data_IF_861971968811
#
_entry.id   IF_861971968811
#
_cell.length_a   1.000
_cell.length_b   1.000
_cell.length_c   1.000
_cell.angle_alpha   90.00
_cell.angle_beta   90.00
_cell.angle_gamma   90.00
#
_symmetry.space_group_name_H-M   'P 1'
#
loop_
_entity.id
_entity.type
_entity.pdbx_description
1 polymer ?
#
# COMPACT_ATOMS: atom_id res chain seq x y z
N UNK A 1 -9.13 27.71 -20.43
CA UNK A 1 -8.03 26.53 -20.53
C UNK A 1 -7.51 25.88 -19.07
N UNK A 2 -6.76 26.73 -18.08
CA UNK A 2 -6.35 26.17 -17.22
C UNK A 2 -7.33 25.74 -16.23
N UNK A 3 -8.50 25.78 -16.13
CA UNK A 3 -9.26 25.24 -14.89
C UNK A 3 -10.06 23.70 -15.65
N UNK A 4 -10.06 24.07 -16.90
CA UNK A 4 -10.36 22.14 -17.31
C UNK A 4 -9.24 21.34 -17.32
N UNK A 5 -7.72 21.59 -17.43
CA UNK A 5 -6.59 20.78 -17.04
C UNK A 5 -6.67 20.49 -15.63
N UNK A 6 -6.98 21.27 -14.52
CA UNK A 6 -7.15 21.39 -13.28
C UNK A 6 -7.59 20.37 -13.08
N UNK A 7 -8.92 20.45 -13.58
CA UNK A 7 -9.99 19.18 -13.02
C UNK A 7 -9.56 18.18 -13.67
N UNK A 8 -9.19 17.99 -15.16
CA UNK A 8 -8.62 16.81 -15.69
C UNK A 8 -7.63 15.80 -14.79
N UNK A 9 -6.53 16.99 -14.15
CA UNK A 9 -5.26 16.71 -13.47
C UNK A 9 -5.68 16.23 -11.68
N UNK A 10 -6.76 16.22 -11.69
CA UNK A 10 -7.28 16.16 -10.17
C UNK A 10 -7.88 14.75 -10.43
N UNK A 11 -8.91 14.17 -10.98
CA UNK A 11 -9.18 12.91 -11.68
C UNK A 11 -7.79 11.83 -11.48
N UNK A 12 -7.32 12.59 -12.45
CA UNK A 12 -5.77 11.29 -13.03
C UNK A 12 -5.14 11.08 -11.76
N UNK A 13 -4.87 12.46 -10.89
CA UNK A 13 -4.25 12.00 -9.52
C UNK A 13 -4.85 11.69 -8.48
N UNK A 14 -5.90 10.96 -8.92
CA UNK A 14 -6.70 10.15 -7.22
C UNK A 14 -5.66 9.41 -6.85
N UNK A 15 -5.76 8.08 -7.63
CA UNK A 15 -4.68 7.32 -7.17
C UNK A 15 -3.70 7.18 -6.37
N UNK A 16 -2.56 8.53 -7.09
CA UNK A 16 -1.14 8.97 -6.48
C UNK A 16 -1.84 9.51 -5.25
N UNK A 17 -2.43 10.31 -5.25
CA UNK A 17 -2.71 11.18 -3.77
C UNK A 17 -3.19 10.67 -2.57
N UNK A 18 -3.87 9.50 -2.68
CA UNK A 18 -4.46 8.43 -2.29
C UNK A 18 -3.10 7.48 -1.53
N UNK A 19 -2.50 6.86 -2.46
CA UNK A 19 -0.75 6.16 -2.60
C UNK A 19 -0.12 7.60 -1.29
N UNK A 20 0.16 8.79 -1.52
CA UNK A 20 0.92 9.39 -0.96
C UNK A 20 0.11 10.02 0.55
N UNK A 21 -1.08 9.78 0.69
CA UNK A 21 -1.63 10.24 2.17
C UNK A 21 -1.01 8.88 3.02
N UNK A 22 -1.59 7.54 2.11
CA UNK A 22 -1.20 6.24 3.05
C UNK A 22 0.41 6.56 3.74
N UNK A 23 1.26 6.60 2.47
CA UNK A 23 2.47 6.64 2.77
C UNK A 23 3.25 7.52 3.90
N UNK A 24 2.56 8.91 4.04
CA UNK A 24 3.04 10.06 4.60
C UNK A 24 2.42 9.66 5.55
N UNK A 25 1.03 9.20 6.38
CA UNK A 25 0.63 9.05 7.22
C UNK A 25 1.79 7.85 8.39
N UNK A 26 1.64 6.86 7.34
CA UNK A 26 2.60 5.60 7.95
C UNK A 26 4.04 5.91 8.13
N UNK A 27 4.44 7.08 7.57
CA UNK A 27 5.81 7.88 7.61
C UNK A 27 6.17 8.79 9.06
N UNK A 28 4.79 9.44 9.25
CA UNK A 28 4.64 10.25 10.30
C UNK A 28 4.37 9.88 11.76
N UNK A 29 3.76 8.83 11.39
CA UNK A 29 3.25 7.81 12.37
C UNK A 29 3.67 6.75 13.51
N UNK A 30 4.40 6.27 12.31
CA UNK A 30 4.96 4.91 12.82
C UNK A 30 6.36 4.93 11.96
N UNK A 31 7.15 6.50 11.45
CA UNK A 31 8.78 6.35 11.36
C UNK A 31 8.64 5.48 10.07
N UNK A 32 7.97 5.06 9.00
CA UNK A 32 8.65 3.89 7.64
C UNK A 32 8.95 4.84 6.89
N UNK A 33 9.39 4.66 6.27
CA UNK A 33 10.40 4.81 4.58
C UNK A 33 10.06 4.09 3.42
N UNK A 34 10.73 4.21 2.13
CA UNK A 34 10.87 3.74 1.39
C UNK A 34 11.65 2.27 1.77
N UNK A 35 10.66 0.89 1.07
CA UNK A 35 11.34 -0.42 1.33
C UNK A 35 11.41 -0.81 2.87
N UNK A 36 10.58 0.14 3.70
CA UNK A 36 10.38 -0.98 5.07
C UNK A 36 8.83 -1.58 4.90
N UNK A 37 8.58 -2.36 5.71
CA UNK A 37 7.75 -3.58 6.05
C UNK A 37 6.69 -2.73 7.03
N UNK A 38 5.54 -2.57 7.25
CA UNK A 38 4.42 -1.87 8.06
C UNK A 38 4.09 -2.78 8.26
N UNK A 39 3.44 -3.04 9.50
CA UNK A 39 2.30 -4.35 9.75
C UNK A 39 1.29 -3.63 10.86
N UNK A 40 0.41 -4.50 11.05
CA UNK A 40 -0.38 -3.91 12.49
C UNK A 40 -0.28 -5.75 12.90
N UNK A 41 0.01 -5.31 14.40
CA UNK A 41 -0.24 -6.85 15.00
C UNK A 41 -1.33 -6.98 15.60
N UNK A 42 -2.64 -6.26 15.39
CA UNK A 42 -3.80 -6.38 15.43
C UNK A 42 -4.63 -6.02 14.89
N UNK A 43 -6.45 -6.67 14.27
CA UNK A 43 -7.39 -6.62 13.54
C UNK A 43 -7.55 -4.92 14.10
N UNK A 44 -6.98 -3.45 12.57
CA UNK A 44 -7.47 -2.54 13.04
C UNK A 44 -8.94 -1.81 13.29
N UNK A 45 -8.90 -0.66 13.71
CA UNK A 45 -9.98 -0.15 14.03
C UNK A 45 -10.49 0.56 13.44
N UNK A 46 -11.37 1.74 13.16
CA UNK A 46 -11.80 2.63 12.48
C UNK A 46 -10.71 3.88 12.68
N UNK A 47 -9.70 4.31 13.83
CA UNK A 47 -8.92 4.57 14.15
C UNK A 47 -7.50 5.11 13.30
N UNK A 48 -7.23 3.98 12.10
CA UNK A 48 -6.20 3.48 11.34
C UNK A 48 -6.63 4.54 9.95
N UNK A 49 -7.57 5.16 9.79
CA UNK A 49 -8.02 6.02 8.42
C UNK A 49 -7.44 5.70 7.28
N UNK A 50 -7.26 4.41 6.96
CA UNK A 50 -6.96 3.85 5.53
C UNK A 50 -8.37 3.80 5.03
N UNK A 51 -8.25 4.33 3.84
CA UNK A 51 -9.87 4.03 2.59
C UNK A 51 -10.39 2.42 2.51
N UNK A 52 -11.62 2.58 3.03
CA UNK A 52 -11.85 1.15 3.04
C UNK A 52 -11.34 -0.07 3.68
N UNK A 53 -10.86 -0.20 4.75
CA UNK A 53 -10.22 -0.85 5.08
C UNK A 53 -11.10 -2.70 5.77
N UNK A 54 -10.58 -3.70 5.66
CA UNK A 54 -11.45 -4.68 6.36
C UNK A 54 -11.21 -4.60 7.66
N UNK A 55 -12.08 -5.42 8.56
CA UNK A 55 -12.09 -5.35 9.86
C UNK A 55 -11.77 -6.73 10.31
N UNK A 56 -10.94 -7.73 9.60
CA UNK A 56 -11.36 -9.20 10.12
C UNK A 56 -9.57 -9.73 9.72
N UNK A 57 -9.24 -8.84 8.68
CA UNK A 57 -7.63 -9.35 8.46
C UNK A 57 -6.58 -7.98 8.82
N UNK A 58 -5.55 -8.52 9.76
CA UNK A 58 -4.50 -7.95 9.80
C UNK A 58 -3.64 -6.90 8.43
N UNK A 59 -3.32 -5.79 8.58
CA UNK A 59 -2.72 -5.13 6.55
C UNK A 59 -1.48 -5.54 7.45
N UNK A 60 -0.26 -5.56 5.97
CA UNK A 60 0.68 -5.44 5.77
C UNK A 60 0.72 -4.33 5.02
N UNK A 61 1.43 -3.15 4.99
CA UNK A 61 2.09 -1.74 3.88
C UNK A 61 3.18 -1.64 3.78
N UNK A 62 3.97 -2.11 2.47
CA UNK A 62 5.60 -2.22 1.65
C UNK A 62 5.21 -1.09 1.10
N UNK A 63 5.34 0.08 1.36
CA UNK A 63 5.96 1.26 0.27
C UNK A 63 7.47 1.26 -0.50
N UNK A 64 7.42 1.30 -1.98
CA UNK A 64 8.71 0.37 -2.39
C UNK A 64 9.20 1.43 -3.10
N UNK A 65 10.59 1.34 -3.93
CA UNK A 65 10.67 2.07 -5.14
C UNK A 65 12.52 1.29 -5.33
N UNK A 66 12.30 1.68 -6.65
CA UNK A 66 13.70 1.07 -6.76
C UNK A 66 15.39 1.64 -7.75
N UNK A 67 14.90 3.17 -7.05
CA UNK A 67 15.95 4.25 -6.97
C UNK A 67 17.15 3.73 -6.87
N UNK A 68 17.45 3.31 -5.46
CA UNK A 68 18.39 2.60 -5.24
C UNK A 68 18.84 1.42 -5.78
N UNK A 69 18.14 0.72 -6.39
CA UNK A 69 18.61 -0.58 -7.07
C UNK A 69 17.44 -1.32 -7.19
N UNK A 70 17.72 -2.67 -7.69
CA UNK A 70 16.43 -3.49 -8.17
C UNK A 70 15.68 -3.86 -6.04
N UNK A 71 14.71 -4.20 -5.88
CA UNK A 71 13.95 -4.68 -4.52
C UNK A 71 13.85 -6.15 -4.98
N UNK A 72 14.01 -6.71 -3.76
CA UNK A 72 13.07 -8.19 -3.80
C UNK A 72 12.50 -8.39 -2.75
N UNK A 73 11.03 -8.79 -2.50
CA UNK A 73 10.25 -8.82 -1.95
C UNK A 73 10.23 -10.32 -1.37
N UNK A 74 10.29 -11.18 -0.65
CA UNK A 74 10.70 -12.00 -0.08
C UNK A 74 9.38 -12.31 0.60
N UNK A 75 8.67 -13.39 0.60
CA UNK A 75 7.08 -14.05 1.09
C UNK A 75 7.65 -15.07 1.54
N UNK A 76 7.22 -15.27 2.89
CA UNK A 76 6.97 -16.76 3.92
C UNK A 76 5.92 -17.92 2.99
N UNK A 77 6.16 -18.96 2.79
CA UNK A 77 5.24 -20.01 2.40
C UNK A 77 3.69 -19.70 3.82
N UNK A 78 2.34 -19.99 2.91
CA UNK A 78 1.77 -20.29 3.73
C UNK A 78 1.12 -21.22 4.89
N UNK A 79 0.89 -21.53 6.16
CA UNK A 79 0.49 -22.63 6.68
C UNK A 79 -1.09 -22.65 7.13
N UNK A 80 -1.18 -23.74 7.81
CA UNK A 80 -2.55 -23.94 7.76
C UNK A 80 -3.28 -22.82 8.80
N UNK A 81 -2.47 -21.67 9.07
CA UNK A 81 -3.39 -21.22 10.68
C UNK A 81 -2.84 -19.54 10.10
N UNK A 82 -1.81 -18.88 8.85
CA UNK A 82 -1.39 -17.99 8.37
C UNK A 82 -1.30 -18.04 6.76
N UNK A 83 -2.30 -17.17 6.42
CA UNK A 83 -1.84 -16.92 4.91
C UNK A 83 -2.11 -15.64 4.39
N UNK A 84 -0.93 -15.07 3.66
CA UNK A 84 -0.95 -13.68 2.49
C UNK A 84 -2.03 -13.58 1.55
N UNK A 85 -2.66 -12.51 1.37
CA UNK A 85 -2.98 -11.97 0.24
C UNK A 85 -3.13 -10.94 -0.09
N UNK A 86 -2.39 -10.38 -1.20
CA UNK A 86 -1.85 -8.88 -1.65
C UNK A 86 -1.85 -8.81 -2.89
N UNK A 87 -1.44 -7.51 -3.29
CA UNK A 87 -0.94 -7.41 -4.95
C UNK A 87 0.40 -6.14 -4.47
N UNK A 88 1.28 -6.51 -5.39
CA UNK A 88 2.20 -5.33 -5.61
C UNK A 88 1.54 -4.61 -6.93
N UNK A 89 1.40 -3.14 -6.72
CA UNK A 89 1.38 -1.81 -7.54
C UNK A 89 2.21 -0.90 -7.56
N UNK A 90 1.73 -0.57 -8.49
CA UNK A 90 2.68 1.07 -8.53
C UNK A 90 2.02 2.25 -7.86
N UNK A 91 2.57 3.46 -7.67
CA UNK A 91 2.02 4.36 -7.41
C UNK A 91 0.96 4.73 -7.58
N UNK A 92 0.13 4.75 -9.20
CA UNK A 92 -1.09 4.65 -9.37
C UNK A 92 -2.23 3.68 -8.84
N UNK A 93 -1.54 2.52 -8.54
CA UNK A 93 -2.29 1.50 -7.84
C UNK A 93 -3.02 0.56 -9.54
N UNK A 94 -1.99 0.69 -9.95
CA UNK A 94 -1.71 -0.15 -11.05
C UNK A 94 -0.98 -1.83 -10.84
N UNK A 95 -2.08 -2.99 -10.81
CA UNK A 95 -1.34 -3.98 -10.28
C UNK A 95 -0.23 -4.89 -11.19
N UNK A 96 0.95 -5.10 -10.50
CA UNK A 96 1.74 -5.95 -11.61
C UNK A 96 1.92 -7.26 -11.07
N UNK A 97 1.61 -7.46 -9.78
CA UNK A 97 1.85 -9.28 -9.85
C UNK A 97 0.88 -9.32 -7.98
N UNK A 98 0.12 -10.32 -8.08
CA UNK A 98 -0.52 -11.07 -7.00
C UNK A 98 0.61 -11.38 -5.88
N UNK A 99 0.20 -11.23 -4.57
CA UNK A 99 1.02 -12.25 -3.87
C UNK A 99 0.65 -12.93 -2.97
N UNK A 100 0.87 -14.29 -2.65
CA UNK A 100 0.89 -14.97 -1.56
C UNK A 100 0.08 -16.27 -2.08
N UNK A 101 -0.73 -16.89 -1.31
CA UNK A 101 -1.74 -18.00 -1.31
C UNK A 101 -1.74 -18.36 -3.13
N UNK A 102 -2.09 -17.09 -3.94
CA UNK A 102 -2.47 -17.71 -4.98
C UNK A 102 -1.68 -16.86 -6.48
N UNK A 103 -0.71 -16.79 -6.03
CA UNK A 103 0.53 -15.52 -6.37
C UNK A 103 1.02 -14.35 -5.88
#
# INVERSE_FOLDING_TARGET
>A
MVERRAIEAAVWGMPIVNFQAMRDGLKKDAGVGFNDVAYNSKVQTWRLRVTTNNNTTPYIYAFWNVKDGPVVVDIPASTKDVGLTGTLMDAWQRPLEDVGAKG
#
